data_IF_990438245420
#
_entry.id   IF_990438245420
#
_cell.length_a   1.000
_cell.length_b   1.000
_cell.length_c   1.000
_cell.angle_alpha   90.00
_cell.angle_beta   90.00
_cell.angle_gamma   90.00
#
_symmetry.space_group_name_H-M   'P 1'
#
loop_
_entity.id
_entity.type
_entity.pdbx_description
1 polymer ?
#
# COMPACT_ATOMS: atom_id res chain seq x y z
N UNK A 1 26.90 6.09 4.74
CA UNK A 1 25.80 5.26 4.43
C UNK A 1 24.72 5.00 5.69
N UNK A 2 23.99 4.39 5.35
CA UNK A 2 23.20 3.64 6.94
C UNK A 2 23.35 2.53 7.13
N UNK A 3 24.18 1.70 6.67
CA UNK A 3 24.47 0.11 7.21
C UNK A 3 24.42 -0.02 8.77
N UNK A 4 24.65 1.40 9.53
CA UNK A 4 24.95 1.18 10.78
C UNK A 4 23.50 0.89 12.23
N UNK A 5 22.85 1.78 11.10
CA UNK A 5 21.13 2.60 11.40
C UNK A 5 20.18 1.61 11.18
N UNK A 6 20.10 0.99 10.33
CA UNK A 6 19.23 -0.11 9.45
C UNK A 6 19.25 -1.11 9.50
N UNK A 7 18.35 -1.84 9.52
CA UNK A 7 18.48 -3.60 9.62
C UNK A 7 16.88 -3.89 8.66
N UNK A 8 17.38 -4.78 7.78
CA UNK A 8 16.44 -5.48 7.04
C UNK A 8 15.45 -7.00 7.37
N UNK A 9 14.42 -6.51 7.97
CA UNK A 9 13.63 -8.33 8.66
C UNK A 9 12.50 -8.43 7.85
N UNK A 10 12.71 -10.05 6.89
CA UNK A 10 11.62 -10.52 6.40
C UNK A 10 10.56 -10.79 7.09
N UNK A 11 9.10 -10.46 6.82
CA UNK A 11 8.03 -10.52 7.29
C UNK A 11 6.95 -10.46 6.85
N UNK A 12 5.35 -11.14 7.47
CA UNK A 12 4.14 -10.51 6.67
C UNK A 12 3.60 -9.53 7.61
N UNK A 13 2.70 -8.44 7.62
CA UNK A 13 1.90 -7.77 7.86
C UNK A 13 0.76 -8.64 8.68
N UNK A 14 0.62 -10.01 7.81
CA UNK A 14 -0.56 -10.33 8.23
C UNK A 14 -0.46 -11.07 9.02
N UNK A 15 0.46 -11.75 9.48
CA UNK A 15 0.78 -12.78 10.23
C UNK A 15 1.49 -12.10 11.74
N UNK A 16 0.54 -12.43 12.81
CA UNK A 16 0.69 -11.51 13.93
C UNK A 16 2.34 -12.19 14.59
N UNK A 17 2.72 -11.10 15.31
CA UNK A 17 4.26 -11.12 15.73
C UNK A 17 5.40 -11.16 14.74
N UNK A 18 4.88 -11.04 13.09
CA UNK A 18 6.48 -10.97 12.64
C UNK A 18 6.56 -9.20 12.36
N UNK A 19 5.71 -8.38 13.05
CA UNK A 19 5.76 -6.98 12.97
C UNK A 19 6.94 -6.59 14.28
N UNK A 20 8.18 -6.28 14.39
CA UNK A 20 9.09 -6.00 15.49
C UNK A 20 8.39 -5.06 16.34
N UNK A 21 8.59 -5.30 17.76
CA UNK A 21 7.91 -5.05 19.26
C UNK A 21 8.48 -3.75 19.41
N UNK A 22 7.45 -2.95 20.19
CA UNK A 22 8.51 -2.09 21.17
C UNK A 22 9.10 -0.77 20.39
N UNK A 23 8.29 -0.11 18.90
CA UNK A 23 9.15 1.03 18.08
C UNK A 23 8.46 1.91 18.92
N UNK A 24 9.22 3.41 18.47
CA UNK A 24 8.65 4.53 19.20
C UNK A 24 7.56 5.09 17.84
N UNK A 25 8.28 4.61 16.77
CA UNK A 25 7.29 5.09 15.20
C UNK A 25 7.40 3.48 14.11
N UNK A 26 6.34 3.30 13.96
CA UNK A 26 5.71 2.44 12.73
C UNK A 26 5.49 3.85 11.73
N UNK A 27 6.38 3.39 10.39
CA UNK A 27 5.64 4.03 9.54
C UNK A 27 5.52 3.14 8.15
N UNK A 28 4.11 3.77 7.12
CA UNK A 28 3.65 2.45 6.16
C UNK A 28 3.58 3.81 5.62
N UNK A 29 4.27 3.16 4.09
CA UNK A 29 4.27 4.73 2.95
C UNK A 29 3.64 3.59 1.65
N UNK A 30 2.60 3.58 1.37
CA UNK A 30 1.88 3.16 -0.20
C UNK A 30 1.60 1.46 0.23
N UNK A 31 1.36 1.25 0.99
CA UNK A 31 0.89 -0.58 1.71
C UNK A 31 -0.87 -0.24 1.99
N UNK A 32 -1.16 0.34 2.34
CA UNK A 32 -2.45 0.84 2.67
C UNK A 32 -3.46 0.76 2.02
N UNK A 33 -3.10 1.71 0.84
CA UNK A 33 -3.93 1.81 -0.45
C UNK A 33 -4.46 0.52 -1.50
N UNK A 34 -3.41 -0.69 -1.14
CA UNK A 34 -3.97 -1.71 -1.92
C UNK A 34 -4.92 -2.41 -1.24
N UNK A 35 -5.01 -2.18 -0.30
CA UNK A 35 -6.07 -3.25 0.57
C UNK A 35 -7.54 -2.68 0.72
N UNK A 36 -8.44 -3.94 0.85
CA UNK A 36 -9.49 -3.65 1.12
C UNK A 36 -9.63 -3.38 2.87
N UNK A 37 -10.85 -2.64 3.78
CA UNK A 37 -11.22 -1.90 4.95
C UNK A 37 -10.85 -3.53 5.44
N UNK A 38 -11.61 -4.82 5.07
CA UNK A 38 -11.00 -5.84 6.16
C UNK A 38 -9.21 -6.44 6.20
N UNK A 39 -9.04 -6.08 5.14
CA UNK A 39 -7.29 -6.55 5.15
C UNK A 39 -6.64 -5.24 5.59
N UNK A 40 -7.05 -3.89 5.79
CA UNK A 40 -6.47 -3.02 6.57
C UNK A 40 -6.90 -2.74 8.13
N UNK A 41 -7.97 -3.35 8.24
CA UNK A 41 -8.26 -3.69 9.73
C UNK A 41 -7.17 -5.02 10.49
N UNK A 42 -6.89 -5.76 9.68
CA UNK A 42 -5.82 -7.09 10.27
C UNK A 42 -4.55 -6.36 10.09
N UNK A 43 -3.96 -5.57 9.14
CA UNK A 43 -2.96 -4.87 9.26
C UNK A 43 -2.68 -4.03 10.35
N UNK A 44 -4.17 -3.18 10.72
CA UNK A 44 -4.00 -2.04 11.48
C UNK A 44 -3.55 -3.00 12.97
N UNK A 45 -4.82 -3.55 13.27
CA UNK A 45 -4.65 -4.70 14.67
C UNK A 45 -2.98 -5.53 14.85
N UNK A 46 -2.49 -5.96 13.60
CA UNK A 46 -0.74 -6.27 14.27
C UNK A 46 -0.60 -5.51 14.15
N UNK A 47 -0.15 -4.43 13.39
CA UNK A 47 0.67 -3.27 14.06
C UNK A 47 -0.15 -2.90 15.44
N UNK A 48 -0.90 -2.53 16.06
CA UNK A 48 -1.31 -2.13 17.14
C UNK A 48 -0.78 -2.92 18.02
N UNK A 49 -0.89 -4.03 18.07
CA UNK A 49 -0.12 -5.35 19.02
C UNK A 49 1.45 -5.07 18.76
N UNK A 50 2.35 -4.79 18.05
CA UNK A 50 3.03 -4.68 18.17
C UNK A 50 3.90 -3.32 18.76
N UNK A 51 2.73 -2.03 19.04
CA UNK A 51 3.01 -0.82 19.55
C UNK A 51 3.02 -0.92 21.47
N UNK A 52 3.51 0.11 21.66
CA UNK A 52 3.40 0.43 23.17
C UNK A 52 2.82 1.31 23.35
N UNK A 53 2.23 1.92 24.53
CA UNK A 53 1.04 2.82 24.59
C UNK A 53 1.48 4.30 24.16
N UNK A 54 2.79 4.75 24.10
CA UNK A 54 3.24 5.76 23.45
C UNK A 54 3.56 5.84 22.26
N UNK A 55 3.62 4.34 21.19
CA UNK A 55 3.95 4.30 20.23
C UNK A 55 3.06 5.13 19.22
N UNK A 56 3.43 5.49 18.13
CA UNK A 56 2.46 6.22 17.10
C UNK A 56 2.58 5.42 15.36
N UNK A 57 2.04 5.30 15.03
CA UNK A 57 1.63 4.74 13.54
C UNK A 57 1.81 5.94 12.62
N UNK A 58 2.50 6.57 11.58
CA UNK A 58 2.47 6.85 10.76
C UNK A 58 1.99 6.47 9.26
N UNK A 59 1.16 7.00 8.83
CA UNK A 59 0.32 6.14 7.46
C UNK A 59 1.12 7.61 6.24
N UNK A 60 1.55 7.23 4.99
CA UNK A 60 1.97 7.98 4.67
C UNK A 60 0.97 7.42 2.97
N UNK A 61 0.00 7.96 2.63
CA UNK A 61 -0.76 7.68 1.77
C UNK A 61 -1.67 9.08 0.84
N UNK A 62 -2.37 8.84 -0.26
CA UNK A 62 -3.01 10.03 -0.63
C UNK A 62 -4.37 9.44 0.00
N UNK A 63 -4.43 10.96 0.10
CA UNK A 63 -5.92 11.31 1.38
C UNK A 63 -6.97 11.68 0.34
N UNK A 64 -7.74 11.20 -0.16
CA UNK A 64 -9.22 11.56 -0.91
C UNK A 64 -9.73 12.94 -0.30
N UNK A 65 -10.16 13.92 -1.75
CA UNK A 65 -10.68 14.81 -0.82
C UNK A 65 -12.18 14.61 -0.53
N UNK A 66 -12.85 15.09 0.53
CA UNK A 66 -14.34 15.44 1.01
C UNK A 66 -15.32 15.88 -0.14
N UNK A 67 -14.61 16.90 -0.74
CA UNK A 67 -15.50 18.03 -1.95
C UNK A 67 -16.10 17.31 -2.46
N UNK A 68 -17.70 17.49 -2.21
CA UNK A 68 -18.42 17.01 -3.65
C UNK A 68 -18.80 18.10 -4.33
N UNK A 69 -18.12 17.86 -5.98
CA UNK A 69 -18.59 18.85 -6.47
C UNK A 69 -17.32 18.45 -7.63
N UNK A 70 -17.39 18.27 -8.95
CA UNK A 70 -16.58 18.16 -10.26
C UNK A 70 -16.15 19.44 -10.44
N UNK A 71 -15.07 20.58 -10.03
CA UNK A 71 -14.55 21.56 -11.10
C UNK A 71 -14.09 21.38 -11.92
N UNK A 72 -14.41 20.94 -13.42
CA UNK A 72 -13.74 20.89 -14.86
C UNK A 72 -12.89 20.96 -14.96
N UNK A 73 -11.56 22.39 -14.31
CA UNK A 73 -10.82 22.65 -14.25
C UNK A 73 -9.32 22.27 -12.87
N UNK A 74 -10.18 21.85 -12.31
CA UNK A 74 -9.14 20.88 -11.35
C UNK A 74 -9.81 19.40 -11.49
N UNK A 75 -8.64 18.60 -12.12
CA UNK A 75 -8.02 17.72 -11.89
C UNK A 75 -7.67 17.48 -10.62
N UNK A 76 -8.28 16.99 -9.96
CA UNK A 76 -7.64 16.51 -8.18
C UNK A 76 -6.87 15.07 -8.72
N UNK A 77 -6.08 15.14 -9.13
CA UNK A 77 -4.64 14.18 -8.76
C UNK A 77 -5.20 13.10 -8.29
N UNK A 78 -5.43 13.17 -7.32
CA UNK A 78 -5.70 11.96 -6.63
C UNK A 78 -7.02 11.52 -7.06
N UNK A 79 -7.90 11.51 -7.70
CA UNK A 79 -9.17 11.08 -8.59
C UNK A 79 -8.32 10.51 -10.08
N UNK A 80 -7.59 10.83 -10.20
CA UNK A 80 -6.25 10.04 -11.42
C UNK A 80 -5.37 8.94 -10.48
N UNK A 81 -4.74 9.16 -9.15
CA UNK A 81 -4.07 7.80 -8.65
C UNK A 81 -5.56 7.17 -8.17
N UNK A 82 -6.52 7.21 -7.60
CA UNK A 82 -7.61 6.51 -7.47
C UNK A 82 -8.55 5.46 -8.48
N UNK A 83 -8.46 6.02 -10.02
CA UNK A 83 -8.26 5.85 -11.27
C UNK A 83 -7.40 4.59 -11.19
N UNK A 84 -5.92 5.36 -11.25
CA UNK A 84 -4.57 4.54 -11.40
C UNK A 84 -4.77 3.35 -10.17
N UNK A 85 -5.04 2.99 -9.03
CA UNK A 85 -5.17 1.91 -8.00
C UNK A 85 -6.13 1.41 -8.28
N UNK A 86 -7.34 1.86 -8.79
CA UNK A 86 -8.58 0.83 -9.00
C UNK A 86 -8.17 -0.25 -10.68
N UNK A 87 -7.39 0.38 -11.03
CA UNK A 87 -7.00 -0.31 -12.77
C UNK A 87 -5.99 -1.40 -12.08
N UNK A 88 -4.94 -0.72 -11.44
CA UNK A 88 -3.63 -1.87 -11.26
C UNK A 88 -3.60 -2.87 -10.51
N UNK A 89 -4.09 -2.57 -9.00
CA UNK A 89 -4.25 -3.14 -7.86
C UNK A 89 -5.50 -3.49 -7.56
N UNK A 90 -6.88 -3.30 -7.37
CA UNK A 90 -7.80 -3.34 -6.68
C UNK A 90 -8.20 -2.98 -5.54
N UNK A 91 -6.78 -1.73 -4.92
CA UNK A 91 -7.30 -0.71 -4.08
C UNK A 91 -8.15 0.45 -4.42
N UNK A 92 -7.68 1.46 -2.62
CA UNK A 92 -8.55 1.46 -2.78
C UNK A 92 -7.99 4.06 -2.08
N UNK A 93 -8.45 4.71 -2.47
CA UNK A 93 -7.67 5.52 -2.14
C UNK A 93 -8.51 6.09 -0.94
N UNK A 94 -8.57 6.62 0.19
CA UNK A 94 -9.51 6.48 1.75
C UNK A 94 -9.69 7.93 1.80
N UNK A 95 -10.64 8.95 2.27
CA UNK A 95 -10.97 10.19 2.37
C UNK A 95 -10.30 10.14 4.33
N UNK A 96 -10.17 11.04 4.99
CA UNK A 96 -10.05 11.61 6.31
C UNK A 96 -11.01 11.10 7.59
N UNK A 97 -12.10 10.95 6.56
CA UNK A 97 -13.38 10.41 7.40
C UNK A 97 -13.25 8.89 7.32
N UNK A 98 -12.91 8.42 5.98
CA UNK A 98 -12.59 6.57 5.87
C UNK A 98 -11.73 6.42 7.04
N UNK A 99 -10.63 7.50 7.02
CA UNK A 99 -9.06 6.65 7.59
C UNK A 99 -9.61 6.83 8.93
N UNK A 100 -10.56 7.82 9.93
CA UNK A 100 -10.87 7.48 10.70
C UNK A 100 -11.53 6.76 11.60
N UNK A 101 -12.78 6.00 10.95
CA UNK A 101 -13.09 5.04 11.02
C UNK A 101 -12.76 3.63 10.95
N UNK A 102 -11.43 2.98 9.73
CA UNK A 102 -11.12 2.13 9.78
C UNK A 102 -10.06 2.14 10.95
N UNK A 103 -9.40 3.18 11.24
CA UNK A 103 -8.80 3.14 12.66
C UNK A 103 -9.40 2.81 13.93
N UNK A 104 -10.40 3.34 13.90
CA UNK A 104 -11.42 3.04 15.20
C UNK A 104 -11.67 1.39 14.94
N UNK A 105 -12.06 1.12 14.13
CA UNK A 105 -12.54 -0.26 14.21
C UNK A 105 -11.49 -1.46 14.32
N UNK A 106 -10.10 -0.90 14.66
CA UNK A 106 -8.96 -1.57 14.03
C UNK A 106 -8.43 -0.93 16.15
N UNK A 107 -9.10 -0.41 16.71
CA UNK A 107 -8.92 0.16 18.70
C UNK A 107 -7.93 0.84 18.20
N UNK A 108 -7.89 2.40 17.23
CA UNK A 108 -6.79 3.00 17.17
C UNK A 108 -7.46 3.93 17.11
N UNK A 109 -7.17 5.36 16.98
CA UNK A 109 -7.54 7.10 17.29
C UNK A 109 -6.66 7.89 16.00
N UNK A 110 -6.87 8.35 15.22
CA UNK A 110 -6.45 9.44 14.53
C UNK A 110 -5.81 10.64 14.38
N UNK A 111 -4.76 10.89 15.52
CA UNK A 111 -4.16 11.79 15.83
C UNK A 111 -4.17 13.41 15.23
N UNK A 112 -4.11 12.71 13.82
CA UNK A 112 -3.63 14.00 12.77
C UNK A 112 -3.78 13.41 11.74
N UNK A 113 -4.45 14.51 10.52
CA UNK A 113 -4.61 14.28 9.21
C UNK A 113 -3.86 15.16 8.75
N UNK A 114 -3.29 15.41 7.16
CA UNK A 114 -3.01 16.25 6.55
C UNK A 114 -2.64 15.75 5.26
N UNK A 115 -3.44 16.45 4.54
CA UNK A 115 -3.31 16.02 2.78
C UNK A 115 -2.00 16.52 2.59
N UNK A 116 -1.49 15.83 1.39
CA UNK A 116 -0.31 16.11 0.60
C UNK A 116 -0.15 17.40 -0.27
N UNK A 117 0.68 17.99 -0.12
CA UNK A 117 1.09 19.32 -1.01
C UNK A 117 1.04 18.60 -2.67
N UNK A 118 0.15 19.11 -3.78
CA UNK A 118 0.14 18.74 -5.01
C UNK A 118 0.23 17.34 -5.33
N UNK A 119 1.85 16.27 -4.84
CA UNK A 119 0.96 15.18 -6.15
C UNK A 119 1.81 14.25 -4.29
N UNK A 120 2.60 14.69 -3.65
CA UNK A 120 2.76 14.08 -2.02
C UNK A 120 1.97 13.37 -1.35
N UNK A 121 2.18 12.15 -0.71
CA UNK A 121 1.59 11.78 0.49
C UNK A 121 1.08 12.48 1.42
N UNK A 122 0.02 12.77 1.89
CA UNK A 122 -0.80 13.04 2.92
C UNK A 122 -0.37 12.15 3.54
N UNK A 123 -0.05 12.80 5.39
CA UNK A 123 0.04 11.93 6.44
C UNK A 123 -0.98 11.90 7.31
N UNK A 124 -1.56 10.75 8.03
CA UNK A 124 -2.15 9.66 8.67
C UNK A 124 -1.41 9.95 10.12
N UNK A 125 -1.37 10.49 10.87
CA UNK A 125 -0.78 9.77 12.54
C UNK A 125 -2.12 8.79 13.06
N UNK A 126 -1.96 7.80 13.65
CA UNK A 126 -2.49 7.00 14.47
C UNK A 126 -1.95 6.79 16.02
N UNK A 127 -2.91 6.31 16.94
CA UNK A 127 -2.37 6.21 18.25
C UNK A 127 -3.52 4.84 18.44
N UNK A 128 -2.66 3.98 19.91
CA UNK A 128 -3.94 3.02 20.51
C UNK A 128 -4.76 4.12 21.27
N UNK A 129 -6.27 3.60 20.77
CA UNK A 129 -7.20 4.01 21.21
C UNK A 129 -7.60 3.37 22.85
N UNK A 130 -8.10 4.71 23.99
CA UNK A 130 -8.07 4.51 24.90
C UNK A 130 -9.27 4.15 25.35
N UNK A 131 -9.97 3.88 24.02
CA UNK A 131 -11.75 3.38 24.18
C UNK A 131 -11.39 2.25 23.80
N UNK A 132 -12.67 1.08 24.84
CA UNK A 132 -12.70 0.16 23.73
C UNK A 132 -13.49 -0.09 22.10
N UNK A 133 -13.00 -0.88 21.98
CA UNK A 133 -13.16 -1.23 19.96
C UNK A 133 -14.99 -0.97 19.92
N UNK A 134 -15.69 -0.62 19.53
CA UNK A 134 -16.99 -0.59 18.74
C UNK A 134 -17.00 -1.84 17.79
N UNK A 135 -18.37 -3.00 18.19
CA UNK A 135 -18.58 -3.99 17.30
C UNK A 135 -18.93 -3.92 16.21
N UNK A 136 -18.03 -4.02 15.69
CA UNK A 136 -17.82 -4.35 13.53
C UNK A 136 -19.19 -4.57 13.21
N UNK A 137 -19.91 -3.87 12.22
CA UNK A 137 -21.14 -4.08 11.45
C UNK A 137 -20.73 -4.68 10.28
N UNK A 138 -21.01 -6.16 9.98
CA UNK A 138 -20.22 -6.66 8.28
C UNK A 138 -21.46 -6.94 7.71
N UNK A 139 -21.03 -6.47 6.60
CA UNK A 139 -21.89 -6.90 5.36
C UNK A 139 -20.51 -7.01 4.45
N UNK A 140 -20.72 -8.46 3.86
CA UNK A 140 -18.95 -8.35 3.67
C UNK A 140 -19.01 -8.87 2.05
N UNK A 141 -18.13 -8.21 0.66
CA UNK A 141 -17.98 -8.69 -0.15
C UNK A 141 -16.32 -9.35 -0.16
N UNK A 142 -15.96 -10.49 -1.17
CA UNK A 142 -15.23 -11.70 -0.95
C UNK A 142 -13.65 -10.57 -1.16
N UNK A 143 -12.63 -11.13 -0.42
CA UNK A 143 -11.57 -10.33 -0.54
C UNK A 143 -10.63 -10.20 -1.21
N UNK A 144 -9.72 -9.35 -1.71
CA UNK A 144 -8.77 -8.70 -2.45
C UNK A 144 -7.88 -9.74 -2.39
N UNK A 145 -7.51 -10.91 -1.53
CA UNK A 145 -6.35 -11.54 -1.38
C UNK A 145 -6.24 -12.72 -2.38
N UNK A 146 -7.46 -12.82 -3.04
CA UNK A 146 -7.81 -13.69 -4.52
C UNK A 146 -7.18 -13.15 -5.42
N UNK A 147 -6.68 -11.86 -6.20
CA UNK A 147 -6.67 -10.54 -6.99
C UNK A 147 -5.23 -10.98 -6.95
N UNK A 148 -4.50 -10.44 -5.68
CA UNK A 148 -2.99 -10.47 -5.73
C UNK A 148 -2.29 -11.56 -5.75
N UNK A 149 -2.52 -12.63 -5.58
CA UNK A 149 -2.39 -13.97 -6.26
C UNK A 149 -2.18 -14.18 -7.67
N UNK A 150 -3.05 -13.66 -7.69
CA UNK A 150 -3.66 -13.44 -9.43
C UNK A 150 -2.62 -13.13 -10.36
N UNK A 151 -2.67 -11.65 -9.92
CA UNK A 151 -1.72 -10.17 -10.48
C UNK A 151 -0.17 -11.08 -10.50
N UNK A 152 0.35 -11.49 -9.45
CA UNK A 152 1.77 -11.84 -9.15
C UNK A 152 2.04 -13.20 -9.84
N UNK A 153 0.94 -14.28 -10.43
CA UNK A 153 0.83 -14.96 -11.35
C UNK A 153 1.01 -14.41 -13.01
N UNK A 154 0.39 -13.00 -13.22
CA UNK A 154 -0.20 -12.76 -14.50
C UNK A 154 1.64 -11.94 -14.78
N UNK A 155 2.54 -11.51 -13.72
CA UNK A 155 3.52 -10.60 -13.89
C UNK A 155 4.86 -11.92 -13.83
N UNK A 156 4.91 -13.23 -13.39
CA UNK A 156 5.46 -14.06 -13.57
C UNK A 156 5.86 -14.54 -15.03
N UNK A 157 4.17 -14.84 -15.35
CA UNK A 157 4.18 -15.32 -16.91
C UNK A 157 4.56 -14.22 -18.01
N UNK A 158 4.38 -12.88 -17.78
CA UNK A 158 4.85 -11.73 -18.34
C UNK A 158 5.98 -11.41 -18.52
N UNK A 159 6.93 -12.04 -17.28
CA UNK A 159 8.72 -12.07 -17.42
C UNK A 159 9.10 -12.85 -17.76
N UNK A 160 8.45 -14.22 -17.71
CA UNK A 160 8.88 -15.36 -18.83
C UNK A 160 8.97 -14.91 -20.13
N UNK A 161 8.06 -14.57 -20.82
CA UNK A 161 7.55 -14.09 -22.11
C UNK A 161 8.46 -13.12 -22.77
N UNK A 162 8.81 -11.84 -21.88
CA UNK A 162 10.25 -11.21 -22.16
C UNK A 162 11.52 -11.50 -22.36
N UNK A 163 11.84 -12.71 -21.51
CA UNK A 163 13.43 -13.10 -21.47
C UNK A 163 13.49 -13.95 -22.65
N UNK A 164 12.31 -14.79 -22.52
CA UNK A 164 11.85 -15.76 -24.46
C UNK A 164 12.48 -14.62 -25.67
N UNK A 165 11.55 -13.84 -25.45
CA UNK A 165 12.10 -12.81 -26.89
C UNK A 165 13.12 -12.06 -26.77
N UNK A 166 14.01 -11.77 -25.47
CA UNK A 166 15.14 -11.25 -25.44
C UNK A 166 16.21 -12.25 -26.13
N UNK A 167 15.61 -13.51 -25.47
CA UNK A 167 16.86 -14.82 -25.42
C UNK A 167 16.90 -14.89 -27.61
N UNK A 168 15.68 -15.02 -27.77
CA UNK A 168 15.55 -14.95 -29.13
C UNK A 168 15.98 -13.74 -30.25
N UNK A 169 15.95 -12.89 -29.73
CA UNK A 169 16.59 -11.17 -30.46
C UNK A 169 18.01 -11.34 -30.11
N UNK A 170 18.87 -12.14 -29.46
CA UNK A 170 20.01 -12.32 -28.95
C UNK A 170 20.87 -12.99 -29.52
N UNK A 171 19.99 -14.35 -30.20
CA UNK A 171 20.58 -15.44 -31.34
C UNK A 171 20.50 -15.05 -32.54
N UNK A 172 19.45 -14.18 -32.95
CA UNK A 172 19.59 -13.62 -34.36
C UNK A 172 20.56 -12.21 -34.76
N UNK A 173 21.04 -11.57 -33.35
CA UNK A 173 22.19 -11.24 -33.64
C UNK A 173 23.97 -11.24 -33.93
N UNK A 174 23.90 -12.86 -33.31
CA UNK A 174 24.90 -13.31 -33.20
C UNK A 174 25.34 -13.61 -34.69
N UNK A 175 24.06 -13.98 -35.40
CA UNK A 175 24.07 -14.23 -36.71
C UNK A 175 24.61 -13.70 -38.01
N UNK A 176 24.89 -11.91 -37.17
CA UNK A 176 25.28 -11.28 -38.40
C UNK A 176 26.35 -10.32 -38.73
N UNK A 177 27.38 -11.31 -37.59
CA UNK A 177 28.63 -10.66 -38.11
C UNK A 177 29.76 -11.81 -38.42
N UNK A 178 29.67 -11.73 -39.84
CA UNK A 178 31.00 -12.31 -40.38
C UNK A 178 30.81 -11.47 -42.10
N UNK A 179 32.31 -10.66 -41.55
CA UNK A 179 32.73 -10.45 -43.34
C UNK A 179 34.37 -10.75 -43.42
N UNK A 180 33.96 -11.23 -44.71
CA UNK A 180 35.20 -11.58 -45.12
C UNK A 180 34.92 -11.20 -46.79
N UNK A 181 35.15 -10.47 -47.51
CA UNK A 181 36.98 -9.27 -47.16
C UNK A 181 37.83 -10.21 -48.09
N UNK A 182 37.63 -10.85 -49.54
CA UNK A 182 38.85 -10.83 -50.17
C UNK A 182 38.33 -11.36 -51.93
#
# INVERSE_FOLDING_TARGET
GVAGRCQAKAGSFFVPGDIPAGADVYVMKNILHDWDDADCRTILRNVGAAMRPDSRLVVLEVIRSERAGYEPWTLDLADYFDLNMLVTVGGRERSAGEWRRLAEAAGMEVSAAAPGSLIGCGTIEMRLSRAAPAPAAEREAPPASAAVTAAERLTDDAAADVEEVTARASLERTAVQHPDDT
#
